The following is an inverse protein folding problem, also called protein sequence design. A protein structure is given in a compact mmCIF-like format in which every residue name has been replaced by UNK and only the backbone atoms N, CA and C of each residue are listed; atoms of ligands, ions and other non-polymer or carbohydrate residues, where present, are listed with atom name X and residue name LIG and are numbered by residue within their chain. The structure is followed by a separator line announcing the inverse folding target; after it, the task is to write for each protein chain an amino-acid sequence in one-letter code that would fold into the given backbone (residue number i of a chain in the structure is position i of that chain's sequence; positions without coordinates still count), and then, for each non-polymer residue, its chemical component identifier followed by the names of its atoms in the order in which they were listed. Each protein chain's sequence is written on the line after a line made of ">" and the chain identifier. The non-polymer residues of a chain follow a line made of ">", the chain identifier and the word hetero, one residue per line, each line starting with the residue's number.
data_IF_907989136530
#
_entry.id   IF_907989136530
#
_cell.length_a   1.000
_cell.length_b   1.000
_cell.length_c   1.000
_cell.angle_alpha   90.00
_cell.angle_beta   90.00
_cell.angle_gamma   90.00
#
_symmetry.space_group_name_H-M   'P 1'
#
loop_
_entity.id
_entity.type
_entity.pdbx_description
1 polymer ?
#
# COMPACT_ATOMS: atom_id res chain seq x y z
N UNK A 1 -5.34 1.14 -12.16
CA UNK A 1 -5.09 1.59 -13.68
C UNK A 1 -6.67 2.63 -13.62
N UNK A 2 -7.20 3.85 -12.50
CA UNK A 2 -8.36 4.43 -12.99
C UNK A 2 -8.13 5.75 -12.86
N UNK A 3 -6.76 6.45 -12.73
CA UNK A 3 -6.11 7.57 -13.31
C UNK A 3 -7.02 8.66 -14.36
N UNK A 4 -6.71 7.44 -15.48
CA UNK A 4 -7.28 8.21 -16.85
C UNK A 4 -8.96 8.39 -17.08
N UNK A 5 -9.86 7.47 -15.84
CA UNK A 5 -10.94 7.48 -15.61
C UNK A 5 -11.21 8.64 -14.65
N UNK A 6 -10.76 9.64 -14.01
CA UNK A 6 -11.42 10.53 -13.32
C UNK A 6 -11.04 11.91 -13.81
N UNK A 7 -11.66 12.76 -13.34
CA UNK A 7 -12.04 14.08 -13.68
C UNK A 7 -10.94 14.69 -13.26
N UNK A 8 -10.74 15.75 -14.16
CA UNK A 8 -9.01 16.76 -14.31
C UNK A 8 -8.97 16.70 -12.28
N UNK A 9 -10.43 17.67 -11.84
CA UNK A 9 -10.46 18.04 -10.28
C UNK A 9 -9.65 16.43 -9.00
N UNK A 10 -10.29 15.36 -9.95
CA UNK A 10 -9.69 14.59 -8.48
C UNK A 10 -8.37 13.69 -8.85
N UNK A 11 -7.98 13.93 -10.11
CA UNK A 11 -6.72 13.43 -10.95
C UNK A 11 -5.46 14.72 -9.91
N UNK A 12 -5.90 15.77 -10.08
CA UNK A 12 -5.41 16.39 -9.47
C UNK A 12 -4.73 16.33 -7.30
N UNK A 13 -5.54 15.73 -7.27
CA UNK A 13 -5.59 15.07 -6.06
C UNK A 13 -4.64 14.00 -5.37
N UNK A 14 -4.14 13.29 -7.04
CA UNK A 14 -3.74 11.63 -6.71
C UNK A 14 -2.11 12.45 -6.15
N UNK A 15 -1.50 11.18 -5.52
CA UNK A 15 -0.66 11.10 -4.64
C UNK A 15 0.19 10.14 -5.11
N UNK A 16 1.49 10.14 -5.95
CA UNK A 16 2.00 9.30 -6.17
C UNK A 16 1.79 7.69 -5.20
N UNK A 17 2.21 6.93 -5.54
CA UNK A 17 1.99 5.93 -3.92
C UNK A 17 3.27 5.62 -3.34
N UNK A 18 3.28 5.71 -2.38
CA UNK A 18 4.71 5.38 -1.51
C UNK A 18 5.41 4.08 -1.56
N UNK A 19 4.73 2.92 -2.02
CA UNK A 19 4.76 1.78 -2.53
C UNK A 19 4.73 1.47 -3.13
N UNK A 20 5.35 0.27 -4.23
CA UNK A 20 4.84 -0.50 -5.35
C UNK A 20 4.01 -1.48 -4.53
N UNK A 21 3.01 -2.41 -5.65
CA UNK A 21 2.06 -3.55 -4.98
C UNK A 21 2.84 -5.01 -4.59
N UNK A 22 3.96 -4.55 -4.32
CA UNK A 22 4.81 -5.68 -3.67
C UNK A 22 5.99 -5.12 -2.79
N UNK A 23 6.15 -4.20 -2.45
CA UNK A 23 6.44 -3.42 -1.23
C UNK A 23 5.82 -3.13 -0.15
N UNK A 24 4.23 -3.31 -0.65
CA UNK A 24 2.88 -2.78 0.00
C UNK A 24 2.59 -4.17 0.61
N UNK A 25 2.70 -5.08 0.04
CA UNK A 25 2.51 -6.38 0.62
C UNK A 25 3.19 -7.20 1.63
N UNK A 26 4.75 -6.45 1.14
CA UNK A 26 5.43 -7.44 2.18
C UNK A 26 5.68 -6.37 3.60
N UNK A 27 5.03 -5.23 3.52
CA UNK A 27 4.51 -4.78 4.87
C UNK A 27 3.68 -4.84 5.30
N UNK A 28 2.62 -5.24 4.82
CA UNK A 28 1.50 -5.63 5.09
C UNK A 28 1.63 -7.60 5.71
N UNK A 29 2.38 -8.00 5.55
CA UNK A 29 2.69 -9.25 5.66
C UNK A 29 3.62 -9.02 7.02
N UNK A 30 4.40 -7.96 6.93
CA UNK A 30 4.81 -7.40 8.29
C UNK A 30 4.20 -7.34 9.62
N UNK A 31 3.09 -6.41 9.06
CA UNK A 31 2.18 -5.98 10.23
C UNK A 31 1.56 -7.19 10.84
N UNK A 32 1.36 -7.87 9.95
CA UNK A 32 0.46 -9.41 10.53
C UNK A 32 1.43 -10.29 11.32
N UNK A 33 2.66 -10.88 10.55
CA UNK A 33 2.90 -11.70 11.17
C UNK A 33 4.37 -11.54 12.62
N UNK A 34 4.30 -9.84 12.90
CA UNK A 34 5.52 -9.73 13.29
C UNK A 34 5.03 -10.24 14.79
N UNK A 35 3.64 -9.80 15.31
CA UNK A 35 3.18 -10.50 16.81
C UNK A 35 3.10 -11.92 16.92
N UNK A 36 3.07 -12.49 15.83
CA UNK A 36 3.51 -14.19 15.93
C UNK A 36 4.54 -14.45 16.17
N UNK A 37 5.73 -13.64 15.35
CA UNK A 37 7.53 -14.00 15.63
C UNK A 37 7.23 -13.76 16.83
N UNK A 38 7.10 -12.95 17.54
CA UNK A 38 7.66 -12.14 19.36
C UNK A 38 7.09 -13.22 19.46
N UNK A 39 5.69 -14.08 19.80
CA UNK A 39 5.47 -14.95 20.57
C UNK A 39 5.78 -16.20 20.62
N UNK A 40 6.82 -16.22 19.29
CA UNK A 40 7.36 -17.80 19.05
C UNK A 40 8.91 -17.59 19.33
N UNK A 41 9.50 -16.76 20.12
CA UNK A 41 10.45 -16.77 20.29
C UNK A 41 11.05 -16.67 21.59
#
# INVERSE_FOLDING_TARGET
>A
LYAPRLSARYRALLKPPLDDALGGAVQMAVRVFSSTAEAAR
#
